data_IF_477321314881
#
_entry.id   IF_477321314881
#
_cell.length_a   1.000
_cell.length_b   1.000
_cell.length_c   1.000
_cell.angle_alpha   90.00
_cell.angle_beta   90.00
_cell.angle_gamma   90.00
#
_symmetry.space_group_name_H-M   'P 1'
#
loop_
_entity.id
_entity.type
_entity.pdbx_description
1 polymer ?
#
# COMPACT_ATOMS: atom_id res chain seq x y z
N UNK A 1 -24.68 -22.18 14.12
CA UNK A 1 -23.33 -22.07 13.62
C UNK A 1 -22.64 -20.64 13.35
N UNK A 2 -21.37 -20.12 13.97
CA UNK A 2 -21.23 -19.03 14.03
C UNK A 2 -20.43 -18.82 12.34
N UNK A 3 -20.62 -18.41 11.22
CA UNK A 3 -20.04 -18.46 10.05
C UNK A 3 -18.86 -16.99 10.19
N UNK A 4 -17.65 -17.51 10.79
CA UNK A 4 -17.14 -16.81 10.82
C UNK A 4 -16.42 -16.12 9.37
N UNK A 5 -16.78 -15.22 9.48
CA UNK A 5 -16.87 -14.32 8.29
C UNK A 5 -15.65 -13.56 8.05
N UNK A 6 -14.86 -14.49 7.84
CA UNK A 6 -13.16 -14.52 7.51
C UNK A 6 -13.56 -13.07 6.19
N UNK A 7 -13.03 -11.83 6.55
CA UNK A 7 -13.01 -10.89 6.07
C UNK A 7 -11.39 -10.92 5.60
N UNK A 8 -11.18 -11.71 4.57
CA UNK A 8 -10.12 -12.08 3.56
C UNK A 8 -10.83 -10.95 2.65
N UNK A 9 -10.51 -9.75 2.23
CA UNK A 9 -11.54 -8.68 1.58
C UNK A 9 -11.04 -9.38 0.47
N UNK A 10 -11.51 -9.53 -0.43
CA UNK A 10 -11.98 -10.16 -2.13
C UNK A 10 -10.92 -9.15 -2.62
N UNK A 11 -10.03 -9.61 -3.79
CA UNK A 11 -8.74 -9.00 -4.40
C UNK A 11 -9.36 -7.67 -5.27
N UNK A 12 -10.35 -7.26 -5.26
CA UNK A 12 -10.79 -6.68 -5.95
C UNK A 12 -11.48 -5.28 -5.82
N UNK A 13 -11.55 -4.52 -4.94
CA UNK A 13 -12.11 -2.87 -4.27
C UNK A 13 -11.92 -2.17 -5.68
N UNK A 14 -12.93 -2.57 -6.71
CA UNK A 14 -13.68 -1.26 -7.13
C UNK A 14 -12.89 -0.17 -7.56
N UNK A 15 -11.30 -0.24 -7.95
CA UNK A 15 -10.78 0.91 -8.88
C UNK A 15 -9.47 0.23 -9.73
N UNK A 16 -10.22 -0.17 -10.77
CA UNK A 16 -10.13 -1.00 -11.76
C UNK A 16 -8.64 -0.47 -12.17
N UNK A 17 -8.49 0.88 -12.14
CA UNK A 17 -7.24 1.84 -12.84
C UNK A 17 -6.83 2.54 -11.58
N UNK A 18 -5.80 0.71 -11.30
CA UNK A 18 -4.92 0.73 -10.18
C UNK A 18 -3.80 2.17 -9.73
N UNK A 19 -3.90 2.31 -8.33
CA UNK A 19 -2.83 3.51 -7.76
C UNK A 19 -1.49 3.22 -8.27
N UNK A 20 -0.93 4.48 -9.03
CA UNK A 20 0.37 4.45 -9.47
C UNK A 20 1.04 3.47 -8.52
N UNK A 21 0.74 3.29 -6.90
CA UNK A 21 1.23 2.67 -6.11
C UNK A 21 1.26 0.97 -5.84
N UNK A 22 0.30 0.55 -7.12
CA UNK A 22 -0.25 -0.82 -6.66
C UNK A 22 1.26 -1.63 -7.64
N UNK A 23 1.82 -0.74 -8.53
CA UNK A 23 2.89 -1.64 -9.27
C UNK A 23 4.28 -1.92 -8.36
N UNK A 24 4.41 -1.43 -7.13
CA UNK A 24 5.05 -0.97 -5.95
C UNK A 24 4.51 -1.88 -4.40
N UNK A 25 3.69 -2.19 -4.79
CA UNK A 25 2.96 -2.77 -3.44
C UNK A 25 3.73 -3.81 -3.03
N UNK A 26 4.39 -4.59 -3.24
CA UNK A 26 5.25 -6.11 -2.79
C UNK A 26 6.17 -4.85 -2.29
N UNK A 27 7.28 -4.03 -3.01
CA UNK A 27 8.34 -3.25 -1.98
C UNK A 27 7.98 -2.21 -1.14
N UNK A 28 6.48 -1.37 -1.49
CA UNK A 28 6.72 -0.91 -0.07
C UNK A 28 5.53 -1.59 1.12
N UNK A 29 5.18 -3.01 1.02
CA UNK A 29 4.84 -4.11 1.77
C UNK A 29 6.21 -4.48 2.32
N UNK A 30 7.33 -4.84 1.74
CA UNK A 30 8.55 -5.11 2.32
C UNK A 30 9.41 -4.00 3.07
N UNK A 31 9.00 -2.89 2.56
CA UNK A 31 10.34 -1.55 3.38
C UNK A 31 9.05 -1.55 4.59
N UNK A 32 7.50 -1.63 4.63
CA UNK A 32 7.00 -1.43 5.89
C UNK A 32 6.98 -2.69 6.88
N UNK A 33 7.76 -3.54 6.13
CA UNK A 33 8.10 -5.09 7.09
C UNK A 33 9.09 -5.05 8.03
N UNK A 34 10.32 -4.00 7.61
CA UNK A 34 11.33 -3.40 7.63
C UNK A 34 11.72 -1.83 8.72
N UNK A 35 10.37 -1.88 8.80
CA UNK A 35 10.35 -0.42 9.69
C UNK A 35 10.89 0.48 9.33
N UNK A 36 11.17 0.28 7.76
CA UNK A 36 11.23 1.69 6.81
C UNK A 36 10.55 2.97 7.13
N UNK A 37 10.63 3.96 7.41
CA UNK A 37 9.69 5.74 7.71
C UNK A 37 9.35 5.54 6.47
N UNK A 38 8.27 5.92 6.27
CA UNK A 38 7.16 6.33 4.79
C UNK A 38 7.90 7.25 4.23
N UNK A 39 8.53 8.30 4.83
CA UNK A 39 9.09 9.44 4.20
C UNK A 39 10.39 8.52 3.07
N UNK A 40 11.03 7.83 3.52
CA UNK A 40 11.99 6.82 3.05
C UNK A 40 11.76 5.92 1.67
N UNK A 41 10.46 5.28 2.36
CA UNK A 41 9.83 4.34 0.99
C UNK A 41 9.34 5.47 0.13
N UNK A 42 8.55 6.65 0.20
CA UNK A 42 8.23 7.62 -0.92
C UNK A 42 9.70 7.93 -1.60
N UNK A 43 10.79 8.32 -1.10
CA UNK A 43 12.24 8.44 -1.57
C UNK A 43 12.31 6.82 -3.04
N UNK A 44 12.21 6.08 -2.42
CA UNK A 44 12.34 5.07 -2.80
C UNK A 44 11.54 4.86 -4.19
N UNK A 45 10.17 4.71 -3.66
CA UNK A 45 9.27 4.61 -4.66
C UNK A 45 9.35 6.02 -6.09
N UNK A 46 9.62 6.53 -5.49
CA UNK A 46 9.47 8.23 -6.56
C UNK A 46 10.76 7.97 -7.46
N UNK A 47 12.09 7.25 -6.97
CA UNK A 47 12.98 6.96 -7.81
C UNK A 47 13.02 6.48 -8.88
N UNK A 48 12.37 5.23 -8.54
CA UNK A 48 11.28 4.68 -9.63
C UNK A 48 10.66 4.78 -10.39
N UNK A 49 10.27 5.70 -10.13
CA UNK A 49 8.46 6.25 -11.24
C UNK A 49 8.89 7.57 -12.05
N UNK A 50 8.79 7.86 -12.89
CA UNK A 50 8.99 9.12 -14.03
C UNK A 50 8.23 10.68 -13.28
N UNK A 51 7.35 10.03 -12.52
CA UNK A 51 6.82 11.17 -11.67
C UNK A 51 6.43 11.09 -10.57
N UNK A 52 7.16 12.24 -9.33
CA UNK A 52 7.07 12.36 -8.05
C UNK A 52 5.14 12.37 -7.67
N UNK A 53 5.37 10.78 -6.73
CA UNK A 53 4.19 11.37 -6.31
C UNK A 53 4.42 12.11 -4.59
N UNK A 54 3.03 12.29 -3.96
CA UNK A 54 2.87 12.87 -2.72
C UNK A 54 2.90 12.10 -1.47
N UNK A 55 3.44 12.37 -0.71
CA UNK A 55 3.33 11.63 0.63
C UNK A 55 2.40 11.38 1.00
N UNK A 56 1.37 12.45 0.84
CA UNK A 56 -0.33 12.45 1.45
C UNK A 56 -0.96 11.22 0.44
N UNK A 57 -0.48 11.01 -0.96
CA UNK A 57 -1.07 9.79 -1.44
C UNK A 57 -0.45 8.62 -1.42
N UNK A 58 1.03 8.12 -0.49
CA UNK A 58 1.21 7.10 -0.15
C UNK A 58 0.69 6.90 1.04
N UNK A 59 0.54 7.41 1.73
CA UNK A 59 -0.47 7.22 3.60
C UNK A 59 -1.62 7.22 3.33
N UNK A 60 -2.43 7.71 2.45
CA UNK A 60 -3.27 7.50 1.48
C UNK A 60 -3.78 6.33 1.60
N UNK A 61 -2.94 5.73 0.49
CA UNK A 61 -2.77 4.47 0.02
C UNK A 61 -2.28 3.52 0.82
N UNK A 62 -1.61 3.71 2.12
CA UNK A 62 -1.31 2.35 2.94
C UNK A 62 -2.49 2.98 4.07
N UNK A 63 -3.34 3.65 4.18
CA UNK A 63 -3.99 3.63 5.26
C UNK A 63 -5.59 2.96 4.94
N UNK A 64 -5.46 2.85 3.53
CA UNK A 64 -6.85 2.15 2.71
C UNK A 64 -6.57 0.89 2.28
N UNK A 65 -5.19 0.75 2.34
CA UNK A 65 -5.09 -1.24 2.10
C UNK A 65 -4.83 -1.67 3.19
N UNK A 66 -6.03 -2.69 3.90
CA UNK A 66 -5.93 -3.23 4.79
C UNK A 66 -4.43 -4.32 5.40
N UNK A 67 -3.90 -4.80 4.29
CA UNK A 67 -2.78 -5.49 4.39
C UNK A 67 -1.29 -4.33 4.85
N UNK A 68 -1.44 -2.84 4.65
CA UNK A 68 -0.48 -2.32 4.77
C UNK A 68 -0.13 -1.53 6.05
N UNK A 69 -2.30 -1.30 6.27
CA UNK A 69 -2.14 -1.20 7.69
C UNK A 69 -2.15 -2.04 8.90
N UNK A 70 -1.97 -2.92 8.30
CA UNK A 70 -2.00 -4.11 9.73
C UNK A 70 -0.12 -4.32 10.08
N UNK A 71 0.94 -3.74 8.83
CA UNK A 71 1.93 -3.23 9.04
C UNK A 71 2.79 -2.39 9.55
N UNK A 72 2.00 -1.08 9.58
CA UNK A 72 2.28 -0.20 10.08
C UNK A 72 2.57 0.27 11.88
#
# INVERSE_FOLDING_TARGET
>A
MVEDKSLVRQQGAKNASGSQFNKYREEIKKHLKLKVPVKSILKIINKQMEYKLSYSSLMYYIEHDLELILIK
#
